data_IF_014617708258
#
_entry.id   IF_014617708258
#
_cell.length_a   1.000
_cell.length_b   1.000
_cell.length_c   1.000
_cell.angle_alpha   90.00
_cell.angle_beta   90.00
_cell.angle_gamma   90.00
#
_symmetry.space_group_name_H-M   'P 1'
#
loop_
_entity.id
_entity.type
_entity.pdbx_description
1 polymer ?
#
# COMPACT_ATOMS: atom_id res chain seq x y z
N UNK A 1 15.90 -8.46 -3.98
CA UNK A 1 15.33 -8.62 -3.44
C UNK A 1 14.61 -7.50 -1.90
N UNK A 2 14.25 -6.35 -2.15
CA UNK A 2 14.66 -5.25 -1.18
C UNK A 2 13.64 -5.62 0.27
N UNK A 3 14.11 -6.02 1.15
CA UNK A 3 13.76 -6.55 2.36
C UNK A 3 12.96 -5.13 3.02
N UNK A 4 13.32 -4.01 3.09
CA UNK A 4 12.96 -3.52 3.90
C UNK A 4 11.72 -2.83 3.48
N UNK A 5 10.78 -2.64 2.63
CA UNK A 5 9.17 -1.83 2.61
C UNK A 5 8.64 -3.14 2.62
N UNK A 6 8.65 -4.35 2.94
CA UNK A 6 8.30 -5.39 3.80
C UNK A 6 7.84 -5.00 5.49
N UNK A 7 8.65 -4.28 6.23
CA UNK A 7 8.19 -4.13 7.32
C UNK A 7 7.60 -2.86 7.46
N UNK A 8 7.13 -2.05 6.27
CA UNK A 8 5.98 -0.82 6.62
C UNK A 8 4.78 -1.18 5.65
N UNK A 9 4.60 -2.34 4.83
CA UNK A 9 3.46 -3.38 4.91
C UNK A 9 2.96 -4.16 5.69
N UNK A 10 4.09 -4.03 6.90
CA UNK A 10 3.53 -4.87 8.45
C UNK A 10 2.63 -3.80 9.17
N UNK A 11 2.72 -2.14 8.81
CA UNK A 11 1.70 -0.89 10.02
C UNK A 11 0.32 -1.26 9.83
N UNK A 12 -0.22 -1.39 8.36
CA UNK A 12 -1.57 -1.75 8.23
C UNK A 12 -1.92 -3.17 9.24
N UNK A 13 -1.09 -3.98 9.31
CA UNK A 13 -1.23 -5.70 9.58
C UNK A 13 -1.29 -5.54 11.47
N UNK A 14 -0.36 -4.32 11.83
CA UNK A 14 -0.41 -3.75 13.21
C UNK A 14 -1.51 -2.93 14.06
N UNK A 15 -2.35 -2.92 13.20
CA UNK A 15 -3.85 -2.20 13.41
C UNK A 15 -4.83 -3.27 14.28
N UNK A 16 -5.30 -2.76 15.86
CA UNK A 16 -5.91 -3.44 16.29
C UNK A 16 -6.88 -3.87 15.52
N UNK A 17 -7.78 -5.42 15.40
CA UNK A 17 -9.08 -5.39 15.11
C UNK A 17 -10.14 -4.73 14.79
N UNK A 18 -10.03 -3.49 15.99
CA UNK A 18 -10.76 -2.44 16.02
C UNK A 18 -11.16 -1.61 14.99
N UNK A 19 -10.08 -1.81 13.67
CA UNK A 19 -10.62 -1.28 12.50
C UNK A 19 -10.94 -1.61 11.63
N UNK A 20 -12.59 -1.86 12.39
CA UNK A 20 -13.52 -2.24 11.31
C UNK A 20 -13.69 -1.51 10.16
N UNK A 21 -12.96 -1.83 8.89
CA UNK A 21 -14.03 -1.19 7.49
C UNK A 21 -13.87 -2.46 6.85
N UNK A 22 -14.67 -3.09 5.99
CA UNK A 22 -14.92 -4.35 5.13
C UNK A 22 -14.28 -4.70 4.00
N UNK A 23 -12.59 -3.97 4.53
CA UNK A 23 -11.55 -4.33 3.43
C UNK A 23 -10.33 -5.19 4.70
N UNK A 24 -10.50 -4.58 6.32
CA UNK A 24 -9.77 -5.36 7.15
C UNK A 24 -9.70 -6.96 6.95
N UNK A 25 -11.52 -7.87 6.91
CA UNK A 25 -11.53 -8.33 7.01
C UNK A 25 -11.45 -9.37 5.77
N UNK A 26 -12.03 -8.63 4.48
CA UNK A 26 -11.46 -8.91 3.21
C UNK A 26 -10.12 -9.32 2.92
N UNK A 27 -8.93 -8.78 3.66
CA UNK A 27 -7.68 -8.75 3.43
C UNK A 27 -6.94 -9.91 4.25
N UNK A 28 -7.29 -9.94 5.13
CA UNK A 28 -7.36 -10.91 6.68
C UNK A 28 -7.65 -12.14 5.64
N UNK A 29 -8.47 -12.50 5.19
CA UNK A 29 -9.26 -13.66 4.06
C UNK A 29 -8.53 -13.97 3.02
N UNK A 30 -8.31 -12.89 2.28
CA UNK A 30 -7.33 -12.88 0.96
C UNK A 30 -5.95 -13.30 0.68
N UNK A 31 -5.24 -12.50 1.99
CA UNK A 31 -4.05 -12.60 2.81
C UNK A 31 -4.08 -14.01 3.30
N UNK A 32 -4.49 -14.83 3.67
CA UNK A 32 -4.88 -16.52 4.61
C UNK A 32 -5.12 -17.38 3.88
N UNK A 33 -6.13 -17.07 2.85
CA UNK A 33 -5.81 -18.07 1.59
C UNK A 33 -4.47 -17.80 0.60
N UNK A 34 -4.14 -16.81 0.50
CA UNK A 34 -2.70 -16.53 -0.13
C UNK A 34 -1.96 -17.44 0.18
N UNK A 35 -1.59 -17.31 1.85
CA UNK A 35 -0.30 -18.20 2.62
C UNK A 35 -0.52 -19.48 3.14
N UNK A 36 -2.35 -19.84 2.84
CA UNK A 36 -2.87 -20.98 3.70
C UNK A 36 -2.68 -20.90 5.30
N UNK A 37 -3.32 -19.78 5.46
CA UNK A 37 -3.37 -19.81 7.24
C UNK A 37 -4.65 -18.87 7.26
N UNK A 38 -5.15 -19.43 8.44
CA UNK A 38 -7.00 -18.76 8.96
C UNK A 38 -6.46 -17.56 9.67
N UNK A 39 -6.13 -16.13 8.75
CA UNK A 39 -5.82 -15.16 9.18
C UNK A 39 -7.27 -14.55 9.75
N UNK A 40 -8.35 -14.81 8.75
CA UNK A 40 -9.69 -14.34 9.21
C UNK A 40 -10.33 -14.77 10.45
N UNK A 41 -10.17 -15.85 10.71
CA UNK A 41 -10.49 -16.24 12.12
C UNK A 41 -9.28 -16.04 13.24
N UNK A 42 -8.36 -16.30 12.86
CA UNK A 42 -7.27 -16.21 13.73
C UNK A 42 -5.63 -14.77 13.25
N UNK A 43 -6.37 -13.59 13.55
CA UNK A 43 -5.77 -12.47 12.80
C UNK A 43 -4.47 -12.21 13.85
N UNK A 44 -4.47 -12.63 15.30
CA UNK A 44 -3.58 -12.32 16.10
C UNK A 44 -1.93 -13.21 16.02
N UNK A 45 -2.57 -14.13 15.02
CA UNK A 45 -0.82 -15.22 14.26
C UNK A 45 0.03 -14.14 14.02
N UNK A 46 -0.37 -12.90 13.40
CA UNK A 46 0.19 -11.70 12.44
C UNK A 46 0.97 -10.74 13.74
N UNK A 47 0.79 -10.85 15.14
CA UNK A 47 1.46 -10.43 16.46
C UNK A 47 2.22 -11.59 16.75
N UNK A 48 1.97 -12.84 17.28
CA UNK A 48 2.50 -13.99 17.99
C UNK A 48 3.60 -14.59 16.83
N UNK A 49 3.54 -14.68 15.25
CA UNK A 49 4.41 -15.52 14.72
C UNK A 49 4.78 -14.38 13.92
N UNK A 50 6.16 -13.87 13.80
CA UNK A 50 6.54 -12.99 12.88
C UNK A 50 7.01 -13.75 11.18
N UNK A 51 6.95 -15.36 11.17
CA UNK A 51 7.19 -15.71 10.21
C UNK A 51 5.57 -15.88 9.01
N UNK A 52 4.76 -15.81 9.54
CA UNK A 52 3.44 -15.40 9.05
C UNK A 52 3.11 -14.21 8.83
N UNK A 53 3.41 -13.35 9.63
CA UNK A 53 3.61 -11.62 9.43
C UNK A 53 4.00 -11.65 8.52
N UNK A 54 5.78 -11.68 7.96
CA UNK A 54 6.47 -11.99 6.82
C UNK A 54 5.52 -12.08 5.65
N UNK A 55 5.09 -13.53 5.75
CA UNK A 55 4.19 -14.22 4.75
C UNK A 55 3.49 -13.33 4.02
N UNK A 56 2.49 -12.96 4.80
CA UNK A 56 1.19 -11.50 4.56
C UNK A 56 1.84 -10.71 4.11
N UNK A 57 2.98 -9.76 4.50
CA UNK A 57 3.51 -8.51 3.88
C UNK A 57 3.98 -8.81 2.50
N UNK A 58 4.97 -10.18 2.15
CA UNK A 58 4.90 -10.17 0.71
C UNK A 58 3.93 -10.37 0.16
N UNK A 59 3.01 -11.38 0.77
CA UNK A 59 1.85 -11.47 -0.20
C UNK A 59 1.21 -10.22 -0.70
N UNK A 60 1.01 -9.30 0.33
CA UNK A 60 0.08 -8.21 -0.18
C UNK A 60 0.89 -7.27 -0.78
N UNK A 61 2.35 -7.26 -0.89
CA UNK A 61 3.47 -6.88 -1.78
C UNK A 61 3.12 -7.33 -3.15
N UNK A 62 3.19 -8.53 -3.25
CA UNK A 62 3.28 -9.34 -5.03
C UNK A 62 1.71 -9.06 -5.38
N UNK A 63 0.98 -9.57 -4.37
CA UNK A 63 -0.47 -9.85 -4.88
C UNK A 63 -1.13 -8.24 -5.23
N UNK A 64 -1.80 -8.53 -6.50
CA UNK A 64 -3.13 -7.04 -6.82
C UNK A 64 -4.65 -8.02 -5.83
N UNK A 65 -4.23 -6.81 -5.20
CA UNK A 65 -5.96 -6.64 -4.64
C UNK A 65 -7.41 -6.84 -5.92
N UNK A 66 -7.09 -5.62 -6.79
CA UNK A 66 -8.36 -5.51 -7.55
C UNK A 66 -7.94 -6.32 -8.87
N UNK A 67 -8.93 -6.73 -9.71
CA UNK A 67 -8.44 -7.23 -10.87
C UNK A 67 -7.96 -6.09 -12.26
N UNK A 68 -8.03 -4.84 -11.56
CA UNK A 68 -7.88 -3.81 -12.21
C UNK A 68 -6.48 -2.58 -11.66
N UNK A 69 -5.78 -3.31 -10.55
CA UNK A 69 -4.85 -2.59 -9.80
C UNK A 69 -3.55 -3.41 -9.95
N UNK A 70 -2.51 -2.33 -10.21
CA UNK A 70 -0.98 -3.39 -10.38
C UNK A 70 -0.88 -3.88 -8.64
N UNK A 71 -0.08 -4.64 -8.85
CA UNK A 71 0.66 -5.02 -7.77
C UNK A 71 1.76 -3.84 -6.79
N UNK A 72 2.46 -4.33 -5.62
CA UNK A 72 3.00 -2.68 -5.66
C UNK A 72 4.68 -3.60 -5.87
N UNK A 73 5.01 -4.45 -6.02
CA UNK A 73 6.26 -5.07 -6.97
C UNK A 73 5.77 -4.70 -8.41
N UNK A 74 4.66 -4.91 -9.12
CA UNK A 74 5.02 -4.47 -10.31
C UNK A 74 5.08 -2.66 -10.65
N UNK A 75 4.62 -1.84 -9.66
CA UNK A 75 4.72 -0.47 -10.22
C UNK A 75 6.35 -0.45 -9.75
N UNK A 76 6.71 -0.70 -8.44
CA UNK A 76 8.10 -0.37 -7.88
C UNK A 76 9.33 -0.79 -8.81
N UNK A 77 9.74 -1.78 -9.20
CA UNK A 77 10.15 -2.31 -10.57
C UNK A 77 9.88 -1.88 -12.13
N UNK A 78 8.42 -0.81 -12.42
CA UNK A 78 8.39 -0.32 -13.56
C UNK A 78 7.58 -1.79 -14.67
N UNK A 79 6.96 -2.29 -14.41
CA UNK A 79 6.85 -3.69 -14.81
C UNK A 79 5.44 -3.52 -15.36
N UNK A 80 4.74 -2.50 -14.35
CA UNK A 80 3.39 -1.60 -15.17
C UNK A 80 3.46 -1.13 -15.28
N UNK A 81 2.67 -0.65 -16.60
CA UNK A 81 2.20 0.15 -17.85
C UNK A 81 0.67 0.66 -17.49
N UNK A 82 1.32 2.38 -16.95
CA UNK A 82 0.27 3.10 -16.40
C UNK A 82 -0.80 3.37 -17.88
N UNK A 83 -2.14 3.53 -17.57
CA UNK A 83 -2.82 3.98 -17.89
C UNK A 83 -3.54 5.20 -18.48
N UNK A 84 -4.24 6.17 -19.86
CA UNK A 84 -4.52 7.36 -19.78
C UNK A 84 -4.96 7.82 -18.33
N UNK A 85 -5.75 6.87 -17.24
CA UNK A 85 -6.68 7.36 -16.51
C UNK A 85 -5.33 7.30 -15.23
N UNK A 86 -4.57 6.46 -15.20
CA UNK A 86 -3.64 6.17 -14.60
C UNK A 86 -2.64 8.05 -14.55
N UNK A 87 -2.50 8.34 -16.06
CA UNK A 87 -1.57 9.23 -16.26
C UNK A 87 -1.78 10.91 -15.82
N UNK A 88 -3.49 10.67 -15.91
CA UNK A 88 -4.32 11.62 -15.45
C UNK A 88 -4.98 11.77 -13.94
N UNK A 89 -4.69 10.66 -13.09
CA UNK A 89 -4.42 10.84 -11.91
C UNK A 89 -2.91 10.65 -11.36
N UNK A 90 -2.34 10.88 -12.11
CA UNK A 90 -1.10 11.79 -11.82
C UNK A 90 -0.16 10.33 -11.27
N UNK A 91 -0.47 9.33 -11.23
CA UNK A 91 -0.14 8.06 -11.04
C UNK A 91 1.07 7.61 -11.83
N UNK A 92 2.12 6.44 -11.71
CA UNK A 92 3.00 6.12 -12.68
C UNK A 92 4.04 5.09 -11.92
N UNK A 93 4.98 4.84 -12.57
CA UNK A 93 5.87 4.31 -12.09
C UNK A 93 7.30 4.61 -10.82
N UNK A 94 6.36 4.94 -10.15
CA UNK A 94 6.49 5.74 -8.65
C UNK A 94 6.72 5.00 -7.34
N UNK A 95 7.27 5.67 -6.30
CA UNK A 95 7.58 5.14 -4.95
C UNK A 95 6.17 5.74 -4.19
N UNK A 96 5.23 7.09 -4.73
CA UNK A 96 4.14 7.60 -4.46
C UNK A 96 2.69 6.74 -4.83
N UNK A 97 2.88 5.97 -6.41
CA UNK A 97 2.25 5.48 -6.90
C UNK A 97 2.18 4.16 -5.85
N UNK A 98 3.54 3.19 -5.76
CA UNK A 98 3.58 1.87 -5.11
C UNK A 98 2.71 2.54 -3.65
N UNK A 99 2.96 3.76 -2.39
CA UNK A 99 2.20 4.02 -1.77
C UNK A 99 0.67 4.18 -2.02
N UNK A 100 0.61 4.85 -2.87
CA UNK A 100 -0.87 4.72 -3.38
C UNK A 100 -1.59 3.60 -3.18
N UNK A 101 -1.60 2.44 -3.74
CA UNK A 101 -1.57 1.10 -4.24
C UNK A 101 -1.86 0.32 -2.22
N UNK A 102 -0.88 0.53 -1.75
CA UNK A 102 -0.32 -0.12 -0.45
C UNK A 102 -1.26 0.35 0.33
N UNK A 103 -1.92 1.70 0.77
CA UNK A 103 -2.14 3.14 1.71
C UNK A 103 -3.14 4.07 1.21
N UNK A 104 -3.47 3.97 -0.41
CA UNK A 104 -4.40 4.90 -0.57
C UNK A 104 -5.69 5.25 0.32
N UNK A 105 -6.01 4.34 1.08
CA UNK A 105 -7.66 4.61 1.45
C UNK A 105 -7.36 5.22 3.07
N UNK A 106 -5.83 5.03 3.48
CA UNK A 106 -5.18 5.69 4.68
C UNK A 106 -4.79 7.04 4.29
N UNK A 107 -4.44 7.38 3.42
CA UNK A 107 -3.47 8.72 2.61
C UNK A 107 -5.00 9.71 2.30
N UNK A 108 -6.10 9.13 2.01
CA UNK A 108 -7.15 10.13 1.40
C UNK A 108 -6.95 11.37 1.58
N UNK A 109 -6.77 12.19 0.44
CA UNK A 109 -7.26 13.39 -0.16
C UNK A 109 -6.98 14.31 1.41
N UNK A 110 -5.49 14.16 2.07
CA UNK A 110 -5.07 15.13 3.16
C UNK A 110 -3.89 15.85 3.10
N UNK A 111 -3.38 16.02 1.55
CA UNK A 111 -2.32 16.28 1.34
C UNK A 111 -0.88 15.56 2.11
N UNK A 112 -0.10 16.00 1.85
CA UNK A 112 1.22 15.37 2.94
C UNK A 112 0.89 15.54 4.71
N UNK A 113 0.45 14.14 4.41
CA UNK A 113 0.40 14.05 6.39
C UNK A 113 1.55 13.28 6.70
N UNK A 114 1.60 13.48 7.88
CA UNK A 114 2.79 12.64 8.55
C UNK A 114 3.08 11.69 8.42
N UNK A 115 2.64 10.80 8.31
CA UNK A 115 2.65 9.12 7.99
C UNK A 115 3.10 8.83 6.75
N UNK A 116 2.84 9.69 5.90
CA UNK A 116 3.48 9.83 4.82
C UNK A 116 4.83 10.44 4.28
N UNK A 117 5.15 11.63 4.99
CA UNK A 117 6.56 11.70 5.10
C UNK A 117 7.04 11.04 6.07
N UNK A 118 6.73 10.03 7.24
CA UNK A 118 6.98 9.04 7.78
C UNK A 118 7.65 8.16 6.90
N UNK A 119 6.97 7.34 6.15
CA UNK A 119 6.98 6.20 5.38
C UNK A 119 8.25 6.31 4.04
N UNK A 120 8.43 8.07 4.05
CA UNK A 120 9.14 8.31 2.80
C UNK A 120 10.59 8.52 3.40
N UNK A 121 10.66 9.22 4.46
CA UNK A 121 12.03 9.69 5.50
C UNK A 121 12.31 7.93 5.63
N UNK A 122 11.76 6.63 6.20
CA UNK A 122 12.35 5.43 6.34
C UNK A 122 12.62 5.06 4.88
N UNK A 123 12.30 5.35 3.99
CA UNK A 123 12.59 4.79 2.39
C UNK A 123 13.94 5.09 2.25
N UNK A 124 14.25 6.62 2.28
CA UNK A 124 14.95 7.48 2.04
C UNK A 124 16.85 6.91 3.06
N UNK A 125 16.32 6.54 4.76
CA UNK A 125 17.45 6.06 5.61
C UNK A 125 17.82 4.78 4.72
N UNK A 126 16.85 4.38 4.49
CA UNK A 126 17.03 2.58 3.84
C UNK A 126 18.21 2.85 2.88
N UNK A 127 17.82 3.47 1.83
CA UNK A 127 18.32 3.74 0.79
C UNK A 127 20.09 4.54 0.83
N UNK A 128 20.45 4.82 2.45
CA UNK A 128 21.53 4.80 2.69
C UNK A 128 22.21 3.64 3.16
N UNK A 129 21.64 3.37 3.89
CA UNK A 129 22.05 2.10 4.81
C UNK A 129 22.06 0.40 3.25
N UNK A 130 21.76 0.62 2.24
CA UNK A 130 22.17 0.03 1.32
C UNK A 130 23.64 0.44 0.77
N UNK A 131 23.60 1.49 0.62
CA UNK A 131 24.70 2.22 -0.60
C UNK A 131 23.95 2.83 -1.23
N UNK A 132 22.91 2.53 -1.94
CA UNK A 132 22.42 3.43 -3.19
C UNK A 132 22.17 4.87 -3.09
N UNK A 133 21.85 5.34 -2.11
CA UNK A 133 21.67 6.74 -1.42
C UNK A 133 20.48 7.26 -1.89
N UNK A 134 20.18 8.60 -1.49
CA UNK A 134 18.74 9.10 -1.41
C UNK A 134 18.84 9.79 -2.75
N UNK A 135 19.49 10.00 -3.33
CA UNK A 135 20.01 11.00 -4.54
C UNK A 135 18.86 9.59 -6.05
N UNK A 136 18.82 8.21 -5.58
CA UNK A 136 19.00 7.63 -6.71
C UNK A 136 17.32 7.53 -6.51
N UNK A 137 16.80 7.67 -5.56
CA UNK A 137 15.12 7.81 -5.04
C UNK A 137 13.70 8.31 -5.57
N UNK A 138 14.55 9.97 -6.36
CA UNK A 138 13.78 10.54 -8.02
C UNK A 138 13.68 11.95 -6.79
N UNK A 139 13.09 12.49 -7.68
CA UNK A 139 12.22 13.70 -7.20
C UNK A 139 11.10 13.34 -6.19
N UNK A 140 10.79 14.66 -5.01
CA UNK A 140 10.14 14.46 -4.31
C UNK A 140 8.59 14.23 -4.47
N UNK A 141 8.07 14.87 -5.57
CA UNK A 141 6.74 14.60 -6.47
C UNK A 141 6.91 13.35 -6.34
N UNK A 142 7.77 12.25 -6.88
CA UNK A 142 7.76 10.53 -7.28
C UNK A 142 7.35 10.05 -5.66
N UNK A 143 8.24 10.78 -4.82
CA UNK A 143 7.78 9.82 -3.57
C UNK A 143 6.76 10.09 -2.65
N UNK A 144 6.30 10.74 -3.01
CA UNK A 144 4.71 11.66 -2.62
C UNK A 144 3.78 11.15 -3.33
N UNK A 145 2.28 10.77 -2.36
CA UNK A 145 1.41 10.45 -3.40
C UNK A 145 0.35 11.56 -3.54
N UNK A 146 0.47 12.94 -2.44
CA UNK A 146 -0.12 13.40 -2.41
C UNK A 146 -1.19 14.00 -3.31
N UNK A 147 -0.74 14.61 -4.21
CA UNK A 147 -1.43 14.64 -5.50
C UNK A 147 -2.17 13.82 -6.20
N UNK A 148 -2.32 12.47 -6.13
CA UNK A 148 -2.50 10.89 -7.24
C UNK A 148 -4.30 11.06 -6.45
N UNK A 149 -4.87 10.56 -7.44
CA UNK A 149 -6.02 10.62 -7.14
C UNK A 149 -5.81 8.46 -6.55
N UNK A 150 -7.00 8.10 -5.52
CA UNK A 150 -6.42 6.70 -4.91
C UNK A 150 -6.88 5.96 -5.98
N UNK A 151 -6.70 4.88 -5.97
CA UNK A 151 -7.07 3.73 -6.97
C UNK A 151 -8.28 3.14 -6.77
N UNK A 152 -8.99 2.97 -5.02
CA UNK A 152 -9.80 2.89 -4.67
C UNK A 152 -10.88 4.13 -4.39
N UNK A 153 -11.31 5.09 -5.39
CA UNK A 153 -12.16 6.21 -4.71
C UNK A 153 -13.88 5.29 -4.01
N UNK A 154 -13.59 5.56 -2.99
CA UNK A 154 -15.25 5.48 -2.11
C UNK A 154 -16.24 6.43 -2.85
N UNK A 155 -17.19 5.20 -3.22
CA UNK A 155 -18.50 5.95 -4.14
C UNK A 155 -18.96 6.55 -3.16
N UNK A 156 -18.85 7.91 -3.98
CA UNK A 156 -19.77 9.49 -3.33
C UNK A 156 -21.20 8.74 -3.03
N UNK A 157 -21.81 8.89 -1.50
CA UNK A 157 -22.90 8.71 -1.48
C UNK A 157 -24.04 9.18 -2.22
N UNK A 158 -24.59 8.69 -2.99
CA UNK A 158 -25.76 8.68 -4.41
C UNK A 158 -26.18 9.91 -3.45
N UNK A 159 -26.09 11.35 -3.88
CA UNK A 159 -27.27 12.84 -3.38
C UNK A 159 -28.59 11.85 -3.72
N UNK A 160 -29.20 11.38 -3.22
CA UNK A 160 -30.78 11.24 -3.30
C UNK A 160 -31.78 12.68 -3.50
N UNK A 161 -31.54 12.55 -4.78
CA UNK A 161 -32.54 14.20 -4.95
C UNK A 161 -34.15 13.51 -4.99
N UNK A 162 -34.42 14.01 -3.89
CA UNK A 162 -35.97 13.60 -3.34
C UNK A 162 -36.59 14.90 -4.69
N UNK A 163 -37.25 14.12 -5.32
CA UNK A 163 -37.94 15.00 -6.12
C UNK A 163 -39.46 14.88 -5.81
#
# INVERSE_FOLDING_TARGET
MNYVLLFQCLRPLRLPASFGTLVGNYSYGAAGDGIKVDLLHHPEYLEQNATIAFQAAIWRWMTPIKKNQPSAQDIFVGNWKPTKNDTLAKRGNTFGTTMNVLYGEYTRGQGDINPMNTIISHYLYYLDLLGVGREQAGLHDELTCAEQEAFNPASSPKTVTSS
#
